data_IF_065624459574
#
_entry.id   IF_065624459574
#
_cell.length_a   1.000
_cell.length_b   1.000
_cell.length_c   1.000
_cell.angle_alpha   90.00
_cell.angle_beta   90.00
_cell.angle_gamma   90.00
#
_symmetry.space_group_name_H-M   'P 1'
#
loop_
_entity.id
_entity.type
_entity.pdbx_description
1 polymer ?
#
# COMPACT_ATOMS: atom_id res chain seq x y z
N UNK A 1 -18.63 6.82 6.79
CA UNK A 1 -18.45 5.58 7.18
C UNK A 1 -17.33 5.58 7.76
N UNK A 2 -16.98 5.04 8.88
CA UNK A 2 -16.16 4.96 9.85
C UNK A 2 -14.80 4.38 9.45
N UNK A 3 -14.09 5.00 9.66
CA UNK A 3 -13.00 4.58 9.74
C UNK A 3 -12.10 3.35 10.89
N UNK A 4 -11.83 2.04 9.86
CA UNK A 4 -11.80 0.93 10.63
C UNK A 4 -10.41 1.54 11.50
N UNK A 5 -10.19 1.18 12.81
CA UNK A 5 -8.62 0.93 13.27
C UNK A 5 -7.70 0.41 12.30
N UNK A 6 -6.48 1.08 11.84
CA UNK A 6 -5.56 0.47 11.15
C UNK A 6 -5.13 -0.94 12.16
N UNK A 7 -4.93 -2.11 11.56
CA UNK A 7 -4.39 -3.63 11.87
C UNK A 7 -2.93 -3.04 11.40
N UNK A 8 -1.89 -3.68 12.49
CA UNK A 8 -0.72 -4.13 12.27
C UNK A 8 -0.46 -5.13 11.74
N UNK A 9 -0.03 -5.30 10.54
CA UNK A 9 0.59 -6.34 9.92
C UNK A 9 1.76 -6.64 9.49
N UNK A 10 2.65 -7.98 9.16
CA UNK A 10 3.70 -8.09 8.98
C UNK A 10 3.32 -8.44 7.66
N UNK A 11 4.25 -8.40 6.34
CA UNK A 11 4.17 -8.22 5.20
C UNK A 11 5.24 -9.19 3.88
N UNK A 12 4.41 -9.96 2.93
CA UNK A 12 6.18 -10.51 2.13
C UNK A 12 5.79 -9.39 1.00
N UNK A 13 6.61 -9.71 -0.01
CA UNK A 13 6.51 -9.34 -1.33
C UNK A 13 6.58 -10.40 -2.28
N UNK A 14 6.21 -11.24 -3.52
CA UNK A 14 6.92 -11.74 -3.85
C UNK A 14 7.32 -13.42 -3.17
N UNK A 15 7.43 -13.31 -1.98
CA UNK A 15 7.37 -14.37 -1.20
C UNK A 15 8.52 -14.20 -0.18
N UNK A 16 9.30 -12.51 -0.36
CA UNK A 16 9.80 -12.34 0.44
C UNK A 16 9.56 -11.47 1.87
N UNK A 17 10.39 -11.42 3.30
CA UNK A 17 9.92 -10.41 4.09
C UNK A 17 9.98 -9.20 3.61
N UNK A 18 8.88 -8.33 3.73
CA UNK A 18 9.62 -6.93 4.04
C UNK A 18 10.35 -6.27 4.81
N UNK A 19 11.05 -5.30 5.13
CA UNK A 19 11.22 -4.34 5.82
C UNK A 19 11.16 -3.02 5.51
N UNK A 20 10.76 -2.07 6.09
CA UNK A 20 10.92 -0.81 5.81
C UNK A 20 12.19 -0.47 5.27
N UNK A 21 12.26 0.20 3.96
CA UNK A 21 13.72 0.63 3.54
C UNK A 21 14.30 1.95 4.20
N UNK A 22 13.48 1.98 5.01
CA UNK A 22 13.98 3.72 5.95
C UNK A 22 14.14 3.30 7.57
N UNK A 23 13.37 2.62 7.84
CA UNK A 23 13.93 2.71 9.02
C UNK A 23 13.88 1.25 9.60
N UNK A 24 13.94 -0.08 8.88
CA UNK A 24 14.06 -1.42 8.59
C UNK A 24 12.94 -2.06 9.76
N UNK A 25 11.94 -1.48 10.48
CA UNK A 25 10.78 -2.38 10.95
C UNK A 25 10.04 -2.85 9.79
N UNK A 26 9.16 -3.95 10.49
CA UNK A 26 8.60 -5.27 9.96
C UNK A 26 7.02 -5.23 9.85
N UNK A 27 6.65 -3.96 10.81
CA UNK A 27 5.56 -3.66 11.10
C UNK A 27 4.40 -3.11 10.00
N UNK A 28 3.45 -3.19 9.32
CA UNK A 28 3.12 -1.73 8.66
C UNK A 28 1.00 -2.15 9.00
N UNK A 29 0.29 -1.11 8.27
CA UNK A 29 -0.44 -0.77 8.03
C UNK A 29 -1.17 -0.79 6.75
N UNK A 30 -2.13 -1.64 6.00
CA UNK A 30 -3.01 -1.59 4.87
C UNK A 30 -3.67 -0.20 4.60
N UNK A 31 -3.26 0.46 3.45
CA UNK A 31 -4.26 1.71 2.80
C UNK A 31 -4.16 0.98 1.73
N UNK A 32 -5.17 1.51 0.73
CA UNK A 32 -5.74 1.51 -1.19
C UNK A 32 -4.85 3.28 -1.44
N UNK A 33 -4.55 3.34 -2.52
CA UNK A 33 -3.93 4.49 -3.10
C UNK A 33 -4.62 4.75 -4.52
N UNK A 34 -5.33 5.26 -4.54
CA UNK A 34 -6.02 5.41 -5.96
C UNK A 34 -4.25 6.53 -6.82
N UNK A 35 -3.79 5.66 -8.17
CA UNK A 35 -2.94 6.39 -8.88
C UNK A 35 -3.48 6.95 -10.00
N UNK A 36 -4.48 7.96 -9.63
CA UNK A 36 -5.03 9.19 -10.80
C UNK A 36 -4.12 10.04 -10.39
N UNK A 37 -3.45 10.44 -11.60
CA UNK A 37 -3.59 12.06 -11.86
C UNK A 37 -4.48 13.16 -12.43
N UNK A 38 -4.45 14.06 -11.04
CA UNK A 38 -6.11 14.70 -11.30
C UNK A 38 -5.71 15.77 -12.39
N UNK A 39 -5.74 15.51 -13.58
CA UNK A 39 -5.34 16.40 -14.86
C UNK A 39 -5.87 15.84 -15.90
N UNK A 40 -5.91 14.39 -16.11
CA UNK A 40 -6.74 13.65 -17.16
C UNK A 40 -8.04 13.38 -17.27
N UNK A 41 -8.74 14.02 -16.84
CA UNK A 41 -10.52 13.76 -16.48
C UNK A 41 -11.16 14.38 -18.30
N UNK A 42 -10.41 15.59 -18.91
CA UNK A 42 -10.95 15.76 -19.41
C UNK A 42 -11.31 15.26 -20.85
N UNK A 43 -10.55 13.96 -21.33
CA UNK A 43 -10.10 13.00 -22.42
C UNK A 43 -10.54 11.56 -22.27
N UNK A 44 -11.75 11.33 -22.22
CA UNK A 44 -12.41 10.21 -22.27
C UNK A 44 -11.53 8.60 -22.51
N UNK A 45 -10.37 8.51 -21.94
CA UNK A 45 -9.80 7.18 -21.67
C UNK A 45 -9.45 7.25 -20.83
N UNK A 46 -10.50 6.38 -19.65
CA UNK A 46 -9.88 5.89 -18.45
C UNK A 46 -9.47 4.63 -18.51
N UNK A 47 -7.72 5.17 -18.14
CA UNK A 47 -6.71 4.34 -17.93
C UNK A 47 -7.18 3.73 -16.50
N UNK A 48 -7.97 2.53 -16.95
CA UNK A 48 -8.23 1.35 -15.52
C UNK A 48 -7.82 2.54 -14.09
N UNK A 49 -8.63 2.11 -13.23
CA UNK A 49 -8.39 1.86 -11.95
C UNK A 49 -7.94 1.02 -11.35
N UNK A 50 -6.47 1.40 -11.44
CA UNK A 50 -4.84 0.37 -10.85
C UNK A 50 -5.01 0.84 -9.71
N UNK A 51 -5.70 0.03 -8.89
CA UNK A 51 -5.58 0.71 -6.94
C UNK A 51 -4.01 0.08 -6.80
N UNK A 52 -3.23 0.67 -6.33
CA UNK A 52 -1.73 0.09 -5.79
C UNK A 52 -2.47 -0.22 -3.76
N UNK A 53 -1.35 -1.35 -3.79
CA UNK A 53 -1.48 -1.73 -2.12
C UNK A 53 -0.26 -0.68 -1.78
N UNK A 54 -0.91 0.03 -0.49
CA UNK A 54 -0.09 0.85 -0.19
C UNK A 54 0.07 0.13 1.57
N UNK A 55 1.09 0.05 1.85
CA UNK A 55 1.90 -0.24 3.02
C UNK A 55 2.63 0.65 3.69
N UNK A 56 2.08 0.88 4.51
CA UNK A 56 2.47 2.29 5.65
C UNK A 56 3.34 1.59 7.12
N UNK A 57 4.30 2.50 6.79
CA UNK A 57 5.27 1.51 8.18
C UNK A 57 4.66 2.09 9.43
N UNK A 58 4.49 0.93 10.22
CA UNK A 58 4.04 1.60 11.80
C UNK A 58 4.99 2.40 12.52
N UNK A 59 6.18 2.40 12.34
CA UNK A 59 7.51 3.04 13.07
C UNK A 59 7.45 4.39 12.75
N UNK A 60 7.43 4.36 11.14
CA UNK A 60 8.06 5.97 10.68
C UNK A 60 7.08 6.25 9.30
N UNK A 61 6.06 5.68 9.74
CA UNK A 61 5.29 6.24 8.66
C UNK A 61 5.30 6.68 6.90
N UNK A 62 6.54 5.76 6.70
CA UNK A 62 7.25 5.25 5.16
C UNK A 62 6.01 4.59 4.40
N UNK A 63 5.69 5.35 3.43
CA UNK A 63 4.90 4.29 2.37
C UNK A 63 5.40 3.52 1.43
N UNK A 64 5.37 2.25 1.38
CA UNK A 64 5.38 1.41 -0.04
C UNK A 64 4.54 1.28 -0.39
N UNK A 65 4.39 1.63 -2.15
CA UNK A 65 3.25 1.27 -2.61
C UNK A 65 3.92 0.22 -4.32
N UNK A 66 2.51 -0.85 -3.90
CA UNK A 66 2.93 -1.83 -4.88
C UNK A 66 1.26 -1.86 -6.07
N UNK A 67 2.14 -1.88 -7.37
CA UNK A 67 1.39 -1.94 -8.56
C UNK A 67 0.86 -3.77 -8.82
N UNK A 68 1.58 -4.89 -8.22
CA UNK A 68 1.54 -5.89 -8.18
C UNK A 68 0.30 -6.14 -7.30
N UNK A 69 0.42 -8.01 -7.42
CA UNK A 69 -0.83 -8.82 -6.60
C UNK A 69 0.15 -9.65 -5.60
N UNK A 70 1.08 -9.43 -5.91
CA UNK A 70 2.29 -9.93 -4.89
C UNK A 70 2.49 -9.89 -3.84
N UNK A 71 1.88 -8.88 -3.06
CA UNK A 71 1.64 -8.82 -1.31
C UNK A 71 0.90 -9.72 -0.84
N UNK A 72 1.48 -10.27 0.13
CA UNK A 72 0.64 -11.03 1.73
C UNK A 72 0.99 -10.40 2.58
N UNK A 73 -0.37 -10.18 3.20
CA UNK A 73 -0.39 -9.84 4.69
C UNK A 73 -0.64 -11.29 5.45
N UNK A 74 -0.20 -10.85 6.89
CA UNK A 74 -0.17 -11.73 7.86
C UNK A 74 -0.61 -10.41 9.13
N UNK A 75 -0.97 -11.13 10.12
CA UNK A 75 -1.38 -10.34 11.37
C UNK A 75 -0.21 -10.39 11.84
N UNK A 76 0.22 -9.41 12.67
CA UNK A 76 1.81 -9.41 13.25
C UNK A 76 1.86 -9.50 14.85
#
# INVERSE_FOLDING_TARGET
>A
MGKKDPKPQRATVAGNPLSCVVCKHDVFWQRDVKLNTGAKELLGIAFVDQTASGLVCWSCGYVHLFVSDSVKLQDA
#
